data_IF_754717201094
#
_entry.id   IF_754717201094
#
_cell.length_a   1.000
_cell.length_b   1.000
_cell.length_c   1.000
_cell.angle_alpha   90.00
_cell.angle_beta   90.00
_cell.angle_gamma   90.00
#
_symmetry.space_group_name_H-M   'P 1'
#
loop_
_entity.id
_entity.type
_entity.pdbx_description
1 polymer ?
#
# COMPACT_ATOMS: atom_id res chain seq x y z
N UNK A 1 12.14 -24.56 6.49
CA UNK A 1 11.74 -22.90 5.56
C UNK A 1 12.52 -21.80 6.27
N UNK A 2 12.83 -20.94 5.14
CA UNK A 2 14.11 -20.03 5.30
C UNK A 2 13.55 -19.24 6.36
N UNK A 3 14.53 -18.57 7.04
CA UNK A 3 14.07 -17.35 7.94
C UNK A 3 13.21 -16.15 6.77
N UNK A 4 12.19 -15.31 7.35
CA UNK A 4 11.84 -14.61 6.82
C UNK A 4 12.99 -13.37 6.62
N UNK A 5 13.09 -12.69 5.41
CA UNK A 5 14.09 -11.29 5.66
C UNK A 5 12.69 -10.49 5.78
N UNK A 6 13.06 -9.32 7.03
CA UNK A 6 12.20 -8.50 7.55
C UNK A 6 12.82 -6.99 7.28
N UNK A 7 12.06 -6.09 6.89
CA UNK A 7 11.85 -4.84 6.53
C UNK A 7 12.46 -4.54 7.46
N UNK A 8 13.25 -3.17 7.07
CA UNK A 8 14.33 -2.63 8.01
C UNK A 8 13.62 -1.06 8.52
N UNK A 9 13.64 -0.27 9.50
CA UNK A 9 13.05 0.82 10.16
C UNK A 9 12.70 1.62 8.57
N UNK A 10 13.73 2.03 7.71
CA UNK A 10 13.70 2.77 6.61
C UNK A 10 12.69 2.62 5.73
N UNK A 11 12.56 1.26 5.26
CA UNK A 11 11.71 0.53 5.10
C UNK A 11 9.97 0.69 5.35
N UNK A 12 10.28 0.58 6.69
CA UNK A 12 8.65 0.36 7.14
C UNK A 12 8.23 2.04 7.03
N UNK A 13 9.24 2.98 7.67
CA UNK A 13 8.86 4.40 7.58
C UNK A 13 8.16 4.93 6.00
N UNK A 14 9.16 4.33 4.48
CA UNK A 14 9.04 4.92 3.42
C UNK A 14 7.42 3.95 3.46
N UNK A 15 6.85 2.51 3.86
CA UNK A 15 5.87 2.31 3.47
C UNK A 15 4.77 2.84 4.63
N UNK A 16 5.00 3.22 5.50
CA UNK A 16 3.84 4.05 6.51
C UNK A 16 3.60 5.26 5.46
N UNK A 17 4.25 6.14 5.43
CA UNK A 17 4.52 7.45 4.71
C UNK A 17 4.25 7.30 3.04
N UNK A 18 4.63 6.53 2.83
CA UNK A 18 4.10 6.33 0.99
C UNK A 18 2.86 5.60 0.22
N UNK A 19 3.07 4.40 1.25
CA UNK A 19 1.54 3.16 1.24
C UNK A 19 2.44 2.39 0.25
N UNK A 20 3.65 2.26 -0.19
CA UNK A 20 3.63 1.59 -1.50
C UNK A 20 5.70 1.20 -0.66
N UNK A 21 6.08 -0.26 -1.39
CA UNK A 21 7.57 -0.61 -1.83
C UNK A 21 7.75 -1.06 -2.77
N UNK A 22 8.74 -1.18 -3.99
CA UNK A 22 9.26 -1.63 -4.88
C UNK A 22 10.19 -3.13 -4.42
N UNK A 23 10.04 -4.30 -4.11
CA UNK A 23 10.79 -5.10 -3.78
C UNK A 23 10.90 -6.39 -4.88
N UNK A 24 11.62 -7.31 -4.69
CA UNK A 24 12.31 -8.36 -5.62
C UNK A 24 12.12 -9.85 -5.01
N UNK A 25 11.48 -10.87 -5.21
CA UNK A 25 11.94 -12.34 -4.71
C UNK A 25 13.35 -12.39 -5.03
N UNK A 26 13.91 -13.59 -3.89
CA UNK A 26 15.05 -14.33 -4.19
C UNK A 26 14.79 -15.62 -5.50
N UNK A 27 13.58 -16.00 -5.76
CA UNK A 27 13.80 -16.61 -6.82
C UNK A 27 14.50 -16.90 -8.34
N UNK A 28 14.54 -17.63 -8.79
CA UNK A 28 15.56 -17.36 -9.93
C UNK A 28 14.66 -16.85 -11.52
N UNK A 29 15.34 -15.88 -11.82
CA UNK A 29 14.73 -16.04 -12.90
C UNK A 29 14.27 -16.78 -14.05
N UNK A 30 14.68 -17.86 -14.26
CA UNK A 30 14.09 -19.20 -15.23
C UNK A 30 12.77 -19.52 -14.44
N UNK A 31 12.37 -19.36 -13.16
CA UNK A 31 10.82 -19.42 -12.30
C UNK A 31 9.97 -18.49 -12.76
N UNK A 32 10.27 -17.23 -13.02
CA UNK A 32 9.35 -16.04 -13.25
C UNK A 32 9.37 -16.48 -14.79
N UNK A 33 10.00 -16.95 -15.81
CA UNK A 33 9.78 -17.41 -16.77
C UNK A 33 9.26 -18.26 -17.17
N UNK A 34 8.98 -18.86 -16.54
CA UNK A 34 8.10 -20.35 -16.64
C UNK A 34 6.46 -20.05 -15.97
N UNK A 35 6.54 -19.23 -15.10
CA UNK A 35 5.34 -18.26 -14.48
C UNK A 35 4.66 -17.72 -16.13
N UNK A 36 5.22 -16.53 -16.03
CA UNK A 36 4.83 -15.99 -17.23
C UNK A 36 4.55 -17.27 -18.76
N UNK A 37 5.39 -17.94 -19.20
CA UNK A 37 4.74 -18.88 -20.23
C UNK A 37 3.60 -19.72 -19.57
N UNK A 38 3.21 -19.94 -18.17
CA UNK A 38 2.01 -20.58 -17.96
C UNK A 38 1.16 -20.03 -18.12
N UNK A 39 0.90 -18.46 -17.56
CA UNK A 39 -0.25 -17.55 -18.13
C UNK A 39 -0.36 -17.11 -19.35
N UNK A 40 0.76 -17.04 -20.20
CA UNK A 40 0.72 -16.96 -21.33
C UNK A 40 -0.09 -17.94 -22.33
N UNK A 41 0.13 -19.32 -22.01
CA UNK A 41 -0.33 -20.53 -22.26
C UNK A 41 -1.81 -20.49 -21.85
N UNK A 42 -2.39 -20.52 -20.83
CA UNK A 42 -3.94 -19.98 -19.99
C UNK A 42 -4.43 -18.98 -20.72
N UNK A 43 -4.11 -17.96 -21.39
CA UNK A 43 -4.73 -16.31 -21.61
C UNK A 43 -4.71 -17.24 -23.15
N UNK A 44 -3.76 -17.54 -24.08
CA UNK A 44 -3.88 -17.83 -25.49
C UNK A 44 -5.26 -19.17 -25.79
N UNK A 45 -5.52 -20.04 -24.60
CA UNK A 45 -6.27 -20.84 -25.46
C UNK A 45 -7.39 -20.52 -25.07
N UNK A 46 -8.10 -18.89 -24.33
CA UNK A 46 -9.32 -18.86 -24.33
C UNK A 46 -8.48 -17.03 -23.79
N UNK A 47 -9.32 -16.09 -24.68
CA UNK A 47 -8.81 -14.25 -25.03
C UNK A 47 -9.35 -14.01 -23.67
N UNK A 48 -9.96 -13.96 -22.97
CA UNK A 48 -10.41 -13.74 -21.95
C UNK A 48 -10.66 -14.31 -20.34
N UNK A 49 -9.73 -15.64 -20.49
CA UNK A 49 -9.62 -16.33 -19.44
C UNK A 49 -8.66 -15.65 -17.91
N UNK A 50 -9.73 -14.91 -17.58
CA UNK A 50 -9.04 -14.52 -16.03
C UNK A 50 -9.59 -15.73 -14.88
N UNK A 51 -8.60 -16.90 -14.08
CA UNK A 51 -8.88 -17.78 -13.45
C UNK A 51 -9.84 -16.39 -12.41
N UNK A 52 -9.71 -15.46 -11.96
CA UNK A 52 -9.79 -14.89 -10.31
C UNK A 52 -9.33 -15.80 -9.16
N UNK A 53 -10.11 -15.66 -8.37
CA UNK A 53 -9.98 -16.82 -6.98
C UNK A 53 -9.20 -18.40 -7.19
N UNK A 54 -9.39 -18.96 -8.41
CA UNK A 54 -9.15 -19.90 -8.80
C UNK A 54 -7.57 -19.72 -9.43
N UNK A 55 -6.86 -18.50 -9.26
CA UNK A 55 -5.34 -18.17 -9.45
C UNK A 55 -4.22 -19.24 -9.19
N UNK A 56 -4.42 -19.85 -7.44
CA UNK A 56 -3.55 -20.32 -7.08
C UNK A 56 -3.77 -22.32 -7.39
N UNK A 57 -4.90 -22.61 -7.57
CA UNK A 57 -5.36 -23.95 -8.41
C UNK A 57 -4.90 -23.87 -9.76
N UNK A 58 -4.92 -22.79 -10.32
CA UNK A 58 -4.44 -22.87 -12.01
C UNK A 58 -3.60 -23.25 -12.09
N UNK A 59 -2.78 -21.90 -11.50
CA UNK A 59 -0.62 -22.29 -11.49
C UNK A 59 -0.13 -22.11 -10.09
N UNK A 60 0.12 -23.23 -9.26
CA UNK A 60 0.46 -24.02 -8.23
C UNK A 60 1.54 -23.34 -7.78
N UNK A 61 2.29 -23.13 -8.63
CA UNK A 61 3.74 -22.86 -8.58
C UNK A 61 3.92 -21.12 -7.80
N UNK A 62 2.54 -20.28 -7.95
CA UNK A 62 2.90 -19.23 -7.14
C UNK A 62 2.65 -19.48 -5.82
N UNK A 63 2.88 -20.49 -4.99
CA UNK A 63 3.07 -20.38 -3.64
C UNK A 63 4.36 -20.61 -3.18
N UNK A 64 5.39 -20.58 -4.65
CA UNK A 64 6.70 -20.39 -3.88
C UNK A 64 6.58 -19.10 -4.15
N UNK A 65 6.41 -17.65 -4.67
CA UNK A 65 6.11 -16.81 -4.64
C UNK A 65 5.99 -16.40 -2.73
N UNK A 66 5.12 -16.73 -2.27
CA UNK A 66 4.41 -16.63 -0.82
C UNK A 66 5.56 -17.30 0.04
N UNK A 67 6.15 -18.68 -0.52
CA UNK A 67 7.40 -18.91 0.49
C UNK A 67 8.65 -18.48 0.77
N UNK A 68 9.04 -17.22 -0.72
CA UNK A 68 10.01 -16.70 -0.61
C UNK A 68 10.22 -15.81 0.93
N UNK A 69 11.60 -15.56 0.70
CA UNK A 69 11.91 -14.83 2.32
C UNK A 69 11.57 -12.97 2.23
N UNK A 70 11.80 -12.85 0.93
CA UNK A 70 11.36 -11.65 1.08
C UNK A 70 10.05 -11.07 1.12
N UNK A 71 8.86 -11.86 0.31
CA UNK A 71 7.70 -11.84 0.27
C UNK A 71 7.21 -11.93 1.77
N UNK A 72 7.66 -12.88 2.61
CA UNK A 72 7.09 -13.30 4.17
C UNK A 72 7.77 -12.47 4.82
N UNK A 73 8.71 -11.81 4.82
CA UNK A 73 9.27 -10.59 5.79
C UNK A 73 8.57 -9.73 5.13
N UNK A 74 7.90 -8.88 4.30
CA UNK A 74 7.84 -8.22 3.57
C UNK A 74 6.35 -8.07 4.28
N UNK A 75 5.20 -9.18 3.94
CA UNK A 75 4.19 -9.24 5.04
C UNK A 75 4.01 -9.33 6.41
N UNK A 76 5.28 -10.28 6.88
CA UNK A 76 5.45 -10.14 8.19
C UNK A 76 5.33 -8.60 9.08
N UNK A 77 6.24 -7.77 8.32
CA UNK A 77 6.69 -6.70 8.40
C UNK A 77 5.41 -5.80 8.58
N UNK A 78 4.73 -5.87 7.72
CA UNK A 78 3.42 -4.84 7.69
C UNK A 78 2.23 -5.42 8.13
N UNK A 79 1.75 -6.63 8.05
CA UNK A 79 0.65 -7.10 8.81
C UNK A 79 0.89 -7.47 9.83
N UNK A 80 2.08 -7.76 10.34
CA UNK A 80 1.99 -8.91 11.78
C UNK A 80 2.51 -10.16 10.78
N UNK A 81 2.92 -10.98 11.76
CA UNK A 81 3.12 -12.65 11.79
C UNK A 81 1.75 -13.60 11.29
N UNK A 82 1.10 -13.18 11.59
CA UNK A 82 -0.45 -13.58 12.05
C UNK A 82 -1.10 -13.68 10.61
N UNK A 83 -0.49 -13.30 9.77
CA UNK A 83 -1.03 -12.26 8.40
C UNK A 83 -2.01 -13.73 8.18
N UNK A 84 -3.29 -13.70 6.70
CA UNK A 84 -3.77 -14.42 6.18
C UNK A 84 -4.02 -13.92 4.92
N UNK A 85 -3.62 -14.61 3.48
CA UNK A 85 -4.29 -14.60 2.08
C UNK A 85 -5.35 -14.83 2.06
N UNK A 86 -6.14 -13.11 2.04
CA UNK A 86 -7.60 -12.99 1.25
C UNK A 86 -7.85 -13.73 0.36
N UNK A 87 -9.21 -14.60 0.44
CA UNK A 87 -9.64 -15.34 -1.12
C UNK A 87 -9.33 -14.40 -2.25
N UNK A 88 -9.86 -12.98 -2.43
CA UNK A 88 -9.72 -12.26 -3.56
C UNK A 88 -8.20 -12.43 -4.50
N UNK A 89 -8.38 -12.56 -5.49
CA UNK A 89 -6.65 -12.83 -6.24
C UNK A 89 -7.60 -12.62 -7.32
N UNK A 90 -6.44 -11.80 -8.66
CA UNK A 90 -6.65 -11.34 -9.76
C UNK A 90 -5.43 -11.39 -10.69
N UNK A 91 -5.82 -11.81 -11.78
CA UNK A 91 -4.61 -12.03 -13.01
C UNK A 91 -5.09 -10.29 -13.60
N UNK A 92 -3.92 -10.07 -13.72
CA UNK A 92 -4.20 -8.24 -14.82
C UNK A 92 -3.21 -8.73 -15.60
N UNK A 93 -4.08 -9.12 -17.07
CA UNK A 93 -3.80 -8.86 -18.40
C UNK A 93 -3.33 -7.74 -18.60
N UNK A 94 -2.55 -7.50 -19.46
CA UNK A 94 -2.28 -6.18 -20.18
C UNK A 94 -2.02 -6.71 -21.49
N UNK A 95 -2.46 -6.85 -22.39
CA UNK A 95 -2.11 -6.78 -23.95
C UNK A 95 -1.17 -5.62 -24.59
N UNK A 96 -0.79 -5.96 -25.80
CA UNK A 96 -0.06 -4.98 -26.33
C UNK A 96 -1.12 -3.79 -26.63
N UNK A 97 -0.66 -2.24 -26.50
CA UNK A 97 -1.19 -1.16 -26.37
C UNK A 97 -2.28 -0.80 -25.38
N UNK A 98 -2.76 -2.04 -24.64
CA UNK A 98 -3.64 -1.54 -23.98
C UNK A 98 -3.76 0.02 -23.34
N UNK A 99 -4.59 0.42 -23.15
CA UNK A 99 -4.84 1.68 -22.28
C UNK A 99 -4.93 1.64 -20.83
N UNK A 100 -4.49 2.96 -19.90
CA UNK A 100 -4.22 2.91 -18.91
C UNK A 100 -5.86 2.96 -18.35
N UNK A 101 -5.88 2.47 -16.71
CA UNK A 101 -7.57 2.20 -16.20
C UNK A 101 -7.40 3.85 -15.67
N UNK A 102 -9.08 3.65 -15.00
CA UNK A 102 -8.77 5.12 -14.52
C UNK A 102 -8.35 4.70 -12.73
N UNK A 103 -8.13 5.66 -12.59
CA UNK A 103 -7.16 6.11 -10.89
C UNK A 103 -8.20 5.44 -10.04
N UNK A 104 -7.88 4.53 -9.27
CA UNK A 104 -9.45 3.70 -7.98
C UNK A 104 -8.27 3.76 -7.09
N UNK A 105 -9.32 3.43 -5.82
CA UNK A 105 -9.04 2.14 -4.66
C UNK A 105 -9.59 1.46 -4.88
N UNK A 106 -8.89 0.24 -4.25
CA UNK A 106 -10.01 -1.18 -3.98
C UNK A 106 -10.28 -1.37 -2.68
N UNK A 107 -10.90 -0.13 -2.15
CA UNK A 107 -11.05 -0.30 -0.51
C UNK A 107 -12.98 -0.40 -0.25
N UNK A 108 -13.76 -1.38 -1.07
CA UNK A 108 -14.83 -1.34 -1.23
C UNK A 108 -14.86 -2.43 0.38
N UNK A 109 -14.12 -3.33 0.07
CA UNK A 109 -14.10 -4.26 1.60
C UNK A 109 -13.80 -4.43 2.44
N UNK A 110 -14.70 -3.98 3.32
CA UNK A 110 -14.59 -3.70 4.93
C UNK A 110 -14.13 -2.36 5.30
N UNK A 111 -14.24 -1.35 4.34
CA UNK A 111 -13.91 -0.16 4.52
C UNK A 111 -15.11 1.00 4.30
N UNK A 112 -15.60 1.57 5.50
CA UNK A 112 -16.58 2.67 4.83
C UNK A 112 -15.93 3.89 3.95
N UNK A 113 -17.08 4.16 2.61
CA UNK A 113 -15.66 5.51 1.51
C UNK A 113 -15.45 7.00 2.56
N UNK A 114 -16.44 7.02 3.41
CA UNK A 114 -16.23 8.34 4.59
C UNK A 114 -15.47 8.16 5.41
N UNK A 115 -15.29 6.57 6.54
CA UNK A 115 -14.45 6.92 7.33
C UNK A 115 -13.43 5.65 7.13
N UNK A 116 -12.08 6.43 7.17
CA UNK A 116 -10.73 5.90 6.80
C UNK A 116 -10.47 5.36 7.92
N UNK A 117 -9.84 4.04 8.40
CA UNK A 117 -8.87 3.31 9.14
C UNK A 117 -7.44 3.16 8.80
N UNK A 118 -6.77 4.36 8.79
CA UNK A 118 -5.35 4.48 9.03
C UNK A 118 -4.44 3.85 9.53
N UNK A 119 -4.79 2.53 10.18
CA UNK A 119 -4.34 1.28 10.64
C UNK A 119 -4.12 0.51 9.59
N UNK A 120 -2.89 0.01 9.28
CA UNK A 120 -2.76 -1.04 8.31
C UNK A 120 -3.12 -2.31 8.57
N UNK A 121 -4.12 -2.53 8.18
CA UNK A 121 -4.64 -3.74 8.52
C UNK A 121 -4.96 -4.80 7.30
N UNK A 122 -4.94 -4.18 5.68
CA UNK A 122 -4.61 -4.53 4.95
C UNK A 122 -3.55 -4.38 4.25
N UNK A 123 -2.75 -5.31 3.63
CA UNK A 123 -2.01 -4.99 2.14
C UNK A 123 -1.98 -5.69 1.36
N UNK A 124 -1.64 -5.44 0.22
CA UNK A 124 -1.47 -6.23 -1.33
C UNK A 124 -0.60 -6.43 -1.69
N UNK A 125 -0.16 -7.40 -2.63
CA UNK A 125 0.84 -7.60 -3.53
C UNK A 125 0.80 -7.74 -4.48
N UNK A 126 1.40 -6.68 -5.70
CA UNK A 126 1.10 -7.21 -6.66
C UNK A 126 2.63 -7.82 -7.27
N UNK A 127 2.70 -8.87 -7.59
CA UNK A 127 3.61 -9.63 -8.56
C UNK A 127 3.66 -9.95 -9.61
N UNK A 128 4.86 -9.31 -10.39
CA UNK A 128 5.16 -9.12 -12.06
C UNK A 128 6.33 -10.10 -11.94
N UNK A 129 5.79 -11.07 -13.20
CA UNK A 129 6.92 -12.63 -13.69
C UNK A 129 7.78 -11.88 -14.74
N UNK A 130 7.27 -10.83 -15.25
CA UNK A 130 8.76 -10.14 -16.40
C UNK A 130 9.00 -8.40 -15.58
N UNK A 131 10.31 -8.08 -16.13
CA UNK A 131 10.41 -6.98 -16.10
C UNK A 131 8.92 -5.81 -16.78
N UNK A 132 8.77 -5.12 -15.88
CA UNK A 132 8.06 -3.95 -16.18
C UNK A 132 8.29 -2.50 -16.31
N UNK A 133 9.23 -2.26 -17.43
CA UNK A 133 9.17 -1.09 -17.67
C UNK A 133 8.26 0.54 -18.00
N UNK A 134 8.45 1.61 -17.44
CA UNK A 134 7.43 2.18 -17.76
C UNK A 134 6.45 2.15 -19.31
N UNK A 135 7.15 1.92 -20.29
CA UNK A 135 6.73 1.89 -21.37
C UNK A 135 5.73 0.29 -21.26
N UNK A 136 6.24 -0.41 -20.68
CA UNK A 136 5.56 -1.37 -20.56
C UNK A 136 3.96 -1.54 -20.06
N UNK A 137 3.96 -0.28 -19.24
CA UNK A 137 2.46 -0.25 -18.70
C UNK A 137 2.72 -0.63 -17.30
N UNK A 138 3.39 -0.16 -15.83
CA UNK A 138 3.58 -0.70 -14.95
C UNK A 138 2.22 -0.19 -13.87
N UNK A 139 2.28 -0.52 -12.78
CA UNK A 139 1.11 -0.30 -11.89
C UNK A 139 1.52 1.68 -11.23
N UNK A 140 0.84 2.70 -11.44
CA UNK A 140 0.83 3.65 -11.44
C UNK A 140 0.64 3.74 -9.65
N UNK A 141 0.76 4.77 -8.68
CA UNK A 141 0.81 5.04 -7.53
C UNK A 141 0.60 6.09 -6.94
N UNK A 142 -0.20 6.45 -6.27
CA UNK A 142 -0.09 8.25 -5.87
C UNK A 142 0.29 7.99 -4.13
N UNK A 143 2.06 8.19 -3.96
CA UNK A 143 2.36 7.86 -3.03
C UNK A 143 1.61 8.63 -1.68
N UNK A 144 1.73 8.30 -0.48
CA UNK A 144 0.87 8.60 0.64
C UNK A 144 -0.52 8.97 0.17
N UNK A 145 -1.30 8.60 -0.66
CA UNK A 145 -2.97 8.88 -0.70
C UNK A 145 -3.30 7.90 0.16
N UNK A 146 -3.52 7.10 0.36
CA UNK A 146 -3.74 5.65 1.67
C UNK A 146 -4.49 6.23 2.59
N UNK A 147 -4.22 7.94 2.87
CA UNK A 147 -4.97 8.42 3.68
C UNK A 147 -6.17 10.04 3.65
N UNK A 148 -6.00 9.49 2.07
CA UNK A 148 -6.94 10.52 0.99
C UNK A 148 -7.90 10.11 1.20
N UNK A 149 -9.44 10.32 1.48
CA UNK A 149 -10.29 9.63 1.05
C UNK A 149 -10.91 10.11 -0.65
N UNK A 150 -10.38 10.85 -1.03
CA UNK A 150 -10.76 11.46 -2.11
C UNK A 150 -9.69 11.84 -3.37
N UNK A 151 -9.44 11.34 -3.80
CA UNK A 151 -8.78 11.80 -5.45
C UNK A 151 -7.76 13.26 -4.99
N UNK A 152 -6.59 12.51 -4.74
CA UNK A 152 -5.95 13.89 -4.36
C UNK A 152 -5.38 14.53 -5.75
N UNK A 153 -5.14 16.25 -5.44
CA UNK A 153 -4.03 16.87 -6.70
C UNK A 153 -3.29 16.70 -7.27
N UNK A 154 -3.15 16.74 -8.07
CA UNK A 154 -1.62 15.74 -8.94
C UNK A 154 -1.15 16.52 -8.90
N UNK A 155 -1.05 18.29 -8.61
CA UNK A 155 0.00 19.05 -8.51
C UNK A 155 0.59 18.98 -6.94
N UNK A 156 -0.08 18.48 -6.29
CA UNK A 156 0.03 18.24 -4.67
C UNK A 156 1.06 16.88 -4.54
N UNK A 157 -0.12 15.67 -5.06
CA UNK A 157 0.36 14.27 -5.04
C UNK A 157 0.64 13.88 -6.36
N UNK A 158 1.60 13.93 -7.18
CA UNK A 158 1.56 13.25 -8.27
C UNK A 158 1.62 12.06 -8.06
N UNK A 159 1.26 11.02 -9.51
CA UNK A 159 1.54 9.84 -9.92
C UNK A 159 2.86 9.17 -10.16
N UNK A 160 3.19 8.50 -9.45
CA UNK A 160 4.79 7.22 -9.53
C UNK A 160 4.25 6.22 -10.25
N UNK A 161 5.03 5.74 -10.96
CA UNK A 161 5.24 4.50 -12.24
C UNK A 161 6.26 3.67 -10.92
N UNK A 162 5.46 2.52 -10.64
CA UNK A 162 6.18 1.76 -9.94
C UNK A 162 7.03 0.92 -11.03
N UNK A 163 7.74 0.87 -11.59
CA UNK A 163 8.52 -0.22 -12.47
C UNK A 163 9.21 -0.98 -11.84
N UNK A 164 9.21 -2.37 -11.94
CA UNK A 164 9.99 -3.57 -11.35
C UNK A 164 10.69 -4.40 -12.01
N UNK A 165 11.75 -4.72 -11.87
CA UNK A 165 12.60 -5.89 -12.48
C UNK A 165 11.62 -7.11 -12.93
N UNK A 166 12.04 -8.47 -13.26
CA UNK A 166 11.62 -9.72 -13.48
C UNK A 166 11.57 -10.61 -12.03
N UNK A 167 10.47 -10.60 -11.58
CA UNK A 167 9.69 -11.32 -10.64
C UNK A 167 9.67 -10.45 -9.37
N UNK A 168 9.63 -8.96 -9.77
CA UNK A 168 9.49 -7.81 -8.90
C UNK A 168 7.95 -8.42 -8.04
N UNK A 169 8.53 -7.58 -7.07
CA UNK A 169 6.93 -7.09 -6.59
C UNK A 169 6.70 -5.76 -6.14
N UNK A 170 5.24 -4.88 -6.14
CA UNK A 170 4.76 -3.59 -5.33
C UNK A 170 3.99 -4.45 -4.15
N UNK A 171 4.78 -4.34 -3.12
CA UNK A 171 4.07 -4.47 -1.43
C UNK A 171 3.44 -2.77 -1.52
N UNK A 172 1.84 -2.74 -1.41
CA UNK A 172 1.17 -1.99 -0.92
C UNK A 172 -0.26 -1.89 0.02
N UNK A 173 -0.06 -0.35 0.18
CA UNK A 173 -1.21 -0.31 1.77
C UNK A 173 -2.81 -0.66 0.57
N UNK A 174 -3.67 -1.01 0.90
CA UNK A 174 -5.20 -1.68 0.23
C UNK A 174 -5.48 -0.61 0.00
N UNK A 175 -5.66 0.47 0.62
CA UNK A 175 -6.41 1.74 0.80
C UNK A 175 -5.82 2.96 -0.38
N UNK A 176 -4.75 2.58 -1.04
CA UNK A 176 -3.80 3.47 -1.99
C UNK A 176 -4.87 4.07 -3.39
N UNK A 177 -4.30 5.05 -3.78
CA UNK A 177 -5.45 5.48 -4.98
C UNK A 177 -4.22 5.07 -5.63
N UNK A 178 -4.17 4.14 -7.24
CA UNK A 178 -3.90 3.42 -7.97
C UNK A 178 -4.40 3.20 -9.15
N UNK A 179 -3.65 3.00 -10.13
CA UNK A 179 -4.03 2.08 -11.57
C UNK A 179 -3.04 1.12 -12.41
N UNK A 180 -3.53 0.82 -13.64
CA UNK A 180 -2.89 0.18 -14.27
C UNK A 180 -2.56 1.27 -15.63
N UNK A 181 -1.20 1.53 -15.68
CA UNK A 181 -0.89 2.56 -16.77
C UNK A 181 -0.81 2.09 -18.45
N UNK A 182 -0.42 2.66 -19.03
CA UNK A 182 -1.00 2.38 -20.36
C UNK A 182 0.32 1.62 -20.84
N UNK A 183 0.08 0.41 -21.34
CA UNK A 183 0.99 -0.28 -22.48
C UNK A 183 1.54 -0.07 -23.66
N UNK A 184 2.70 0.45 -24.19
CA UNK A 184 3.00 1.06 -25.21
C UNK A 184 3.83 0.11 -25.74
N UNK A 185 4.12 -0.80 -25.10
CA UNK A 185 4.97 -1.92 -25.87
C UNK A 185 4.15 -2.92 -26.54
N UNK A 186 4.63 -3.82 -27.95
CA UNK A 186 4.03 -5.14 -28.49
C UNK A 186 4.42 -6.14 -27.56
N UNK A 187 4.51 -6.47 -26.49
CA UNK A 187 4.77 -7.13 -25.45
C UNK A 187 3.57 -7.26 -24.31
N UNK A 188 3.14 -8.52 -23.88
CA UNK A 188 1.68 -8.78 -23.12
C UNK A 188 3.11 -8.66 -22.04
N UNK A 189 1.75 -8.18 -20.74
CA UNK A 189 2.15 -7.92 -19.26
C UNK A 189 1.45 -8.52 -18.20
N UNK A 190 1.71 -9.48 -17.47
CA UNK A 190 0.97 -10.10 -16.25
C UNK A 190 1.14 -9.22 -15.11
N UNK A 191 0.05 -9.30 -14.34
CA UNK A 191 0.32 -8.47 -12.80
C UNK A 191 -0.82 -9.30 -12.07
N UNK A 192 0.04 -10.06 -11.31
CA UNK A 192 -0.67 -11.06 -10.01
C UNK A 192 -1.16 -10.40 -8.60
N UNK A 193 -2.38 -10.06 -8.61
CA UNK A 193 -3.04 -9.29 -7.08
C UNK A 193 -3.22 -10.49 -6.19
N UNK A 194 -2.57 -10.14 -5.00
CA UNK A 194 -2.46 -11.05 -3.81
C UNK A 194 -3.33 -9.87 -2.93
N UNK A 195 -4.73 -10.19 -1.33
CA UNK A 195 -4.91 -9.40 -0.57
C UNK A 195 -4.48 -10.45 0.89
N UNK A 196 -3.87 -9.13 2.01
CA UNK A 196 -3.29 -9.68 2.63
C UNK A 196 -4.22 -8.95 4.11
N UNK A 197 -4.16 -9.89 5.55
CA UNK A 197 -4.98 -9.14 6.30
C UNK A 197 -4.08 -9.64 7.42
N UNK A 198 -4.39 -8.56 8.63
CA UNK A 198 -3.71 -8.58 9.53
C UNK A 198 -4.52 -8.96 10.51
N UNK A 199 -4.51 -10.04 11.42
CA UNK A 199 -4.91 -10.82 12.15
C UNK A 199 -5.37 -10.75 13.73
N UNK A 200 -4.33 -9.81 14.49
CA UNK A 200 -4.05 -9.25 16.06
C UNK A 200 -3.67 -8.09 15.52
N UNK A 201 -4.24 -6.97 16.44
CA UNK A 201 -3.39 -6.23 16.70
C UNK A 201 -1.54 -6.00 17.03
N UNK A 202 -0.86 -4.74 16.93
CA UNK A 202 0.11 -4.91 17.39
C UNK A 202 0.96 -5.37 18.82
N UNK A 203 1.60 -5.65 19.12
CA UNK A 203 2.29 -6.04 20.75
C UNK A 203 3.38 -6.02 20.87
N UNK A 204 3.90 -5.87 19.62
CA UNK A 204 5.60 -5.28 19.24
C UNK A 204 5.65 -5.10 18.05
N UNK A 205 6.85 -4.25 17.56
CA UNK A 205 7.43 -4.28 16.20
C UNK A 205 7.18 -6.04 15.75
N UNK A 206 6.93 -5.68 14.52
CA UNK A 206 7.14 -7.07 13.75
C UNK A 206 8.13 -7.24 12.22
N UNK A 207 9.00 -5.88 12.14
CA UNK A 207 10.14 -5.86 11.21
C UNK A 207 12.05 -5.63 12.29
N UNK A 208 12.04 -5.70 11.14
CA UNK A 208 14.18 -5.51 12.10
C UNK A 208 13.82 -3.92 12.58
N UNK A 209 14.05 -3.98 13.63
CA UNK A 209 13.73 -2.77 14.55
C UNK A 209 14.27 -2.13 15.28
N UNK A 210 14.90 -0.86 15.01
CA UNK A 210 16.16 -1.10 15.65
C UNK A 210 16.01 0.71 16.37
N UNK A 211 15.38 1.62 16.06
CA UNK A 211 14.95 2.94 16.15
C UNK A 211 13.95 3.42 16.24
N UNK A 212 12.90 3.78 17.43
CA UNK A 212 11.61 3.45 17.97
C UNK A 212 11.67 5.28 17.35
N UNK A 213 12.32 6.12 16.94
CA UNK A 213 11.60 7.62 16.76
C UNK A 213 10.90 7.77 15.44
N UNK A 214 9.89 8.12 15.23
CA UNK A 214 9.81 8.30 13.48
C UNK A 214 10.60 9.85 13.23
N UNK A 215 11.28 9.20 12.55
CA UNK A 215 12.17 10.25 11.35
C UNK A 215 11.93 9.88 10.18
N UNK A 216 11.30 10.75 8.98
CA UNK A 216 10.81 10.62 7.87
C UNK A 216 10.98 12.25 7.28
N UNK A 217 11.88 12.36 6.09
CA UNK A 217 12.21 13.71 5.57
C UNK A 217 11.80 13.84 4.30
N UNK A 218 11.03 12.65 3.67
CA UNK A 218 10.98 12.87 2.32
C UNK A 218 8.94 12.97 2.69
N UNK A 219 8.52 13.90 2.05
CA UNK A 219 6.88 14.39 2.34
C UNK A 219 6.63 14.37 0.89
N UNK A 220 6.04 13.07 1.13
CA UNK A 220 4.48 12.96 -0.56
C UNK A 220 3.44 13.66 -0.63
N UNK A 221 3.79 15.19 -0.66
CA UNK A 221 2.73 15.73 -0.79
C UNK A 221 2.39 16.74 0.32
N UNK A 222 1.26 16.38 1.53
CA UNK A 222 1.19 17.42 2.51
C UNK A 222 1.64 16.14 3.61
N UNK A 223 1.97 17.01 4.70
CA UNK A 223 2.41 16.86 5.89
C UNK A 223 1.97 15.67 7.13
N UNK A 224 1.93 14.81 6.52
CA UNK A 224 1.18 13.52 7.79
C UNK A 224 2.00 13.40 9.20
N UNK A 225 2.93 14.30 9.01
CA UNK A 225 4.01 13.47 10.28
C UNK A 225 3.30 12.95 11.64
N UNK A 226 2.21 13.77 12.27
CA UNK A 226 1.36 13.81 13.44
C UNK A 226 0.78 12.03 12.81
N UNK A 227 0.04 12.38 11.92
CA UNK A 227 -0.69 10.45 11.48
C UNK A 227 0.42 9.75 11.43
N UNK A 228 1.62 9.71 10.63
CA UNK A 228 2.37 8.88 10.56
C UNK A 228 3.42 8.58 11.67
N UNK A 229 3.47 9.31 12.40
CA UNK A 229 3.97 8.94 14.09
C UNK A 229 2.80 8.27 14.78
N UNK A 230 1.77 8.19 14.76
CA UNK A 230 0.46 7.43 15.64
C UNK A 230 0.48 6.25 14.82
N UNK A 231 0.44 5.79 13.40
CA UNK A 231 1.00 4.77 12.78
C UNK A 231 2.27 4.15 13.04
N UNK A 232 2.69 5.02 13.33
CA UNK A 232 4.46 3.98 13.90
C UNK A 232 4.17 3.07 15.22
N UNK A 233 3.70 4.14 16.36
CA UNK A 233 3.59 3.70 17.57
C UNK A 233 2.45 2.54 17.34
N UNK A 234 1.63 2.33 16.63
CA UNK A 234 0.59 1.83 16.67
C UNK A 234 1.12 0.56 16.39
N UNK A 235 1.86 0.51 15.02
CA UNK A 235 2.90 -0.86 14.44
C UNK A 235 3.52 -1.59 15.66
N UNK A 236 4.73 -0.61 16.63
CA UNK A 236 5.43 -1.29 17.54
C UNK A 236 4.73 -1.55 18.54
N UNK A 237 3.26 -1.57 18.67
CA UNK A 237 2.64 -1.83 19.74
C UNK A 237 2.62 -0.59 20.97
N UNK A 238 3.14 0.66 20.53
CA UNK A 238 3.48 1.58 21.64
C UNK A 238 2.08 2.35 21.89
N UNK A 239 1.26 2.48 22.96
CA UNK A 239 0.44 3.13 23.49
C UNK A 239 0.50 5.00 22.57
N UNK A 240 -0.48 5.96 22.60
CA UNK A 240 -0.09 7.05 22.50
C UNK A 240 0.29 7.40 23.49
N UNK A 241 1.35 8.41 22.60
CA UNK A 241 2.28 8.81 23.40
C UNK A 241 2.62 10.64 22.39
N UNK A 242 1.44 10.77 22.47
CA UNK A 242 1.69 12.64 22.22
C UNK A 242 1.54 13.54 23.21
N UNK A 243 2.40 14.66 23.41
CA UNK A 243 2.50 15.45 24.61
C UNK A 243 0.91 16.35 24.14
N UNK A 244 0.30 16.63 25.23
CA UNK A 244 -0.93 17.85 24.96
C UNK A 244 -0.43 19.04 24.65
N UNK A 245 -1.14 19.25 23.48
CA UNK A 245 -1.19 20.75 23.35
C UNK A 245 -2.09 21.86 24.06
N UNK A 246 -1.90 22.91 24.78
CA UNK A 246 -2.33 23.87 25.34
C UNK A 246 -2.84 24.66 24.25
N UNK A 247 -2.41 25.31 23.40
CA UNK A 247 -2.73 25.91 22.70
C UNK A 247 -3.40 25.40 21.15
N UNK A 248 -5.30 25.83 20.83
CA UNK A 248 -5.15 25.38 19.92
C UNK A 248 -5.85 26.53 18.66
N UNK A 249 -5.06 25.97 17.55
CA UNK A 249 -5.31 26.99 16.20
C UNK A 249 -7.16 27.05 16.00
N UNK A 250 -8.10 27.63 16.75
CA UNK A 250 -9.54 27.24 16.23
C UNK A 250 -9.84 27.97 15.17
N UNK A 251 -9.33 28.62 14.37
CA UNK A 251 -9.36 29.23 13.58
C UNK A 251 -8.52 28.42 11.83
N UNK A 252 -7.53 27.72 12.47
CA UNK A 252 -7.23 27.00 10.98
C UNK A 252 -8.24 25.55 10.87
N UNK A 253 -8.92 25.45 11.52
CA UNK A 253 -9.60 24.53 11.47
C UNK A 253 -10.71 24.63 10.68
N UNK A 254 -10.49 25.86 10.14
CA UNK A 254 -11.91 26.24 8.89
C UNK A 254 -10.82 27.03 7.83
N UNK A 255 -9.50 26.65 8.22
CA UNK A 255 -8.36 27.89 7.29
C UNK A 255 -8.77 27.00 5.74
N UNK A 256 -8.64 28.16 4.31
CA UNK A 256 -8.90 27.15 3.12
C UNK A 256 -7.11 26.99 2.85
N UNK A 257 -6.41 27.13 3.29
CA UNK A 257 -4.73 26.55 3.30
C UNK A 257 -5.30 25.07 4.00
N UNK A 258 -4.76 24.12 3.12
CA UNK A 258 -5.31 22.77 3.58
C UNK A 258 -3.98 22.02 5.01
N UNK A 259 -2.83 23.12 4.46
CA UNK A 259 -1.78 22.64 5.58
C UNK A 259 -2.14 23.20 6.96
N UNK A 260 -2.09 24.06 6.99
CA UNK A 260 -2.66 25.14 8.24
C UNK A 260 -4.23 24.19 9.04
N UNK A 261 -5.32 23.27 8.03
CA UNK A 261 -6.15 23.04 8.84
C UNK A 261 -5.80 21.93 9.25
N UNK A 262 -4.84 21.11 8.37
CA UNK A 262 -4.00 19.94 8.82
C UNK A 262 -3.29 20.00 10.22
N UNK A 263 -2.40 20.87 10.32
CA UNK A 263 -2.36 21.01 11.68
C UNK A 263 -3.06 21.48 13.13
N UNK A 264 -4.23 22.28 12.71
CA UNK A 264 -5.05 22.31 13.48
C UNK A 264 -5.78 21.31 13.52
N UNK A 265 -6.45 20.77 12.65
CA UNK A 265 -6.50 19.11 13.24
C UNK A 265 -5.85 18.11 14.12
N UNK A 266 -4.32 17.87 13.87
CA UNK A 266 -3.73 17.15 14.47
C UNK A 266 -3.37 17.95 16.03
N UNK A 267 -3.45 19.36 16.57
CA UNK A 267 -3.34 20.06 17.67
C UNK A 267 -4.68 19.61 18.35
N UNK A 268 -5.42 19.61 17.65
CA UNK A 268 -7.37 18.95 18.63
C UNK A 268 -6.74 17.83 19.04
N UNK A 269 -6.59 17.02 17.82
CA UNK A 269 -6.58 15.18 17.96
C UNK A 269 -5.40 15.17 19.24
N UNK A 270 -4.59 16.19 19.21
CA UNK A 270 -3.54 15.73 20.80
C UNK A 270 -4.33 16.09 22.18
N UNK A 271 -5.47 16.81 22.40
CA UNK A 271 -5.87 17.25 23.04
C UNK A 271 -7.14 16.96 23.37
N UNK A 272 -7.51 15.71 23.94
CA UNK A 272 -8.72 15.01 23.82
C UNK A 272 -10.15 15.90 24.97
N UNK A 273 -9.57 16.83 25.68
CA UNK A 273 -10.63 17.99 26.75
C UNK A 273 -11.01 18.37 25.78
N UNK A 274 -10.11 19.30 25.03
CA UNK A 274 -10.67 20.43 23.72
C UNK A 274 -10.96 19.85 22.40
N UNK A 275 -11.15 18.22 22.37
CA UNK A 275 -11.66 17.64 20.90
C UNK A 275 -13.17 17.93 20.98
N UNK A 276 -13.71 17.85 22.23
CA UNK A 276 -15.45 18.17 22.40
C UNK A 276 -15.94 19.14 21.93
N UNK A 277 -15.01 20.69 22.25
CA UNK A 277 -15.51 22.08 21.81
C UNK A 277 -15.39 21.99 20.47
N UNK A 278 -14.95 21.51 20.04
CA UNK A 278 -14.37 21.77 18.30
C UNK A 278 -14.95 20.66 17.31
N UNK A 279 -16.21 19.55 18.20
CA UNK A 279 -16.36 18.38 17.08
C UNK A 279 -17.29 19.11 16.14
N UNK A 280 -17.75 20.46 16.34
CA UNK A 280 -18.85 20.56 15.32
C UNK A 280 -18.12 21.20 13.81
N UNK A 281 -17.13 21.83 14.10
CA UNK A 281 -15.91 22.43 13.50
C UNK A 281 -15.25 21.25 12.50
N UNK A 282 -14.98 20.18 13.04
CA UNK A 282 -14.18 19.20 12.36
C UNK A 282 -15.25 18.12 11.85
N UNK A 283 -16.90 17.93 12.17
CA UNK A 283 -18.12 17.27 11.43
C UNK A 283 -18.31 17.97 9.93
N UNK A 284 -18.36 19.40 10.26
CA UNK A 284 -18.44 20.51 9.03
C UNK A 284 -17.44 20.14 7.85
N UNK A 285 -16.19 19.30 8.15
CA UNK A 285 -14.93 18.76 7.19
C UNK A 285 -15.33 17.87 6.48
N UNK A 286 -16.13 17.23 7.24
CA UNK A 286 -16.23 15.09 6.49
C UNK A 286 -17.97 15.42 5.12
#
# INVERSE_FOLDING_TARGET
MTTPRLLTDDQMRRFVAHGYLCLRTELPDSFHRGIFERFDALIGAEANLNPGNNLLPAVPELNRVFADPVVRGALTSVVGPDYVMHPHRALHNNPPGSDAQRIHKDSYWGYLRRVRNHRCRWAMIMYVPQATPLERGPTGVIPGSHYQSQRPDETLMPEVASCLETGGFLLIHYDIWHRKMKNHTQDKRFMMKFEFIRMREPDGPSWDHADPDWRFGELPGLDLSAVWRRQWDWLRGAGRQDAPVNDIDAAGLVDIDPRRRLAAINDVARNAAAARAHLPALAALL
#
